data_IF_609719962507
#
_entry.id   IF_609719962507
#
_cell.length_a   1.000
_cell.length_b   1.000
_cell.length_c   1.000
_cell.angle_alpha   90.00
_cell.angle_beta   90.00
_cell.angle_gamma   90.00
#
_symmetry.space_group_name_H-M   'P 1'
#
loop_
_entity.id
_entity.type
_entity.pdbx_description
1 polymer ?
#
# COMPACT_ATOMS: atom_id res chain seq x y z
N UNK A 1 10.83 7.28 6.56
CA UNK A 1 10.31 7.45 7.33
C UNK A 1 10.24 8.84 8.40
N UNK A 2 11.44 9.14 8.51
CA UNK A 2 11.45 10.22 9.44
C UNK A 2 10.83 11.60 8.30
N UNK A 3 11.10 11.49 7.37
CA UNK A 3 10.85 12.46 6.33
C UNK A 3 9.27 12.91 6.41
N UNK A 4 8.41 12.02 6.32
CA UNK A 4 6.89 12.10 6.18
C UNK A 4 6.68 12.35 7.52
N UNK A 5 7.62 12.14 8.98
CA UNK A 5 7.09 12.25 9.81
C UNK A 5 7.36 14.06 10.31
N UNK A 6 8.38 14.04 10.12
CA UNK A 6 8.40 15.84 10.10
C UNK A 6 7.66 16.97 9.13
N UNK A 7 7.07 16.21 7.73
CA UNK A 7 5.87 16.54 6.95
C UNK A 7 4.67 16.92 7.83
N UNK A 8 4.40 15.72 8.53
CA UNK A 8 3.34 15.80 9.42
C UNK A 8 2.90 16.15 10.35
N UNK A 9 4.53 16.65 10.93
CA UNK A 9 4.36 17.82 12.63
C UNK A 9 4.10 18.69 11.97
N UNK A 10 5.18 19.56 10.78
CA UNK A 10 4.43 20.79 10.20
C UNK A 10 3.10 21.03 10.06
N UNK A 11 2.34 19.84 8.88
CA UNK A 11 1.22 19.77 8.69
C UNK A 11 0.16 20.23 9.54
N UNK A 12 0.58 19.75 10.86
CA UNK A 12 -0.20 19.60 12.32
C UNK A 12 -0.31 20.84 12.56
N UNK A 13 0.87 21.64 12.92
CA UNK A 13 1.06 22.85 13.39
C UNK A 13 0.26 24.11 12.61
N UNK A 14 0.38 24.05 11.06
CA UNK A 14 0.00 24.99 10.31
C UNK A 14 -2.19 24.29 10.43
N UNK A 15 -2.58 23.65 11.12
CA UNK A 15 -3.93 23.48 11.35
C UNK A 15 -4.54 23.58 9.76
N UNK A 16 -4.21 23.12 8.85
CA UNK A 16 -4.99 23.40 7.44
C UNK A 16 -6.01 22.01 7.02
N UNK A 17 -5.66 21.18 7.80
CA UNK A 17 -6.63 19.57 7.72
C UNK A 17 -5.77 19.04 6.58
N UNK A 18 -4.86 19.32 6.22
CA UNK A 18 -3.97 18.65 5.69
C UNK A 18 -3.26 17.28 6.13
N UNK A 19 -2.83 16.30 5.08
CA UNK A 19 -1.77 15.07 6.31
C UNK A 19 -0.89 14.29 5.09
N UNK A 20 0.41 13.87 6.08
CA UNK A 20 1.25 13.40 4.80
C UNK A 20 0.89 12.24 4.90
N UNK A 21 1.15 11.50 3.51
CA UNK A 21 0.70 9.77 3.30
C UNK A 21 2.33 9.38 3.10
N UNK A 22 2.87 8.80 3.61
CA UNK A 22 4.54 7.75 3.62
C UNK A 22 3.63 6.34 2.78
N UNK A 23 4.44 6.38 2.02
CA UNK A 23 4.56 4.88 0.89
C UNK A 23 5.95 4.43 1.28
N UNK A 24 5.78 2.46 1.57
CA UNK A 24 6.73 1.61 2.02
C UNK A 24 6.05 0.53 1.24
N UNK A 25 7.08 -0.19 1.14
CA UNK A 25 7.56 -1.69 1.02
C UNK A 25 7.30 -2.82 2.77
N UNK A 26 6.71 -3.66 2.20
CA UNK A 26 6.65 -4.80 3.35
C UNK A 26 8.15 -5.06 4.17
N UNK A 27 9.78 -5.11 3.41
CA UNK A 27 10.65 -5.53 3.83
C UNK A 27 11.60 -3.81 4.67
N UNK A 28 10.64 -2.88 4.13
CA UNK A 28 10.81 -1.52 5.07
C UNK A 28 10.48 -1.06 6.38
N UNK A 29 9.69 -2.08 6.94
CA UNK A 29 9.44 -1.88 7.71
C UNK A 29 9.73 -2.97 9.29
N UNK A 30 10.92 -3.91 8.35
CA UNK A 30 11.93 -4.39 9.68
C UNK A 30 12.67 -3.34 10.04
N UNK A 31 13.32 -2.08 9.15
CA UNK A 31 14.36 -1.23 9.37
C UNK A 31 13.38 -0.45 10.85
N UNK A 32 14.89 -0.11 11.48
CA UNK A 32 14.52 1.03 12.77
C UNK A 32 13.99 2.13 13.18
N UNK A 33 14.02 2.92 11.62
CA UNK A 33 13.58 4.63 11.50
C UNK A 33 11.89 4.13 11.37
N UNK A 34 11.87 2.98 10.86
CA UNK A 34 10.01 2.64 11.10
C UNK A 34 9.30 2.68 12.24
N UNK A 35 9.94 1.81 12.75
CA UNK A 35 9.50 2.27 14.27
C UNK A 35 9.52 3.47 15.08
N UNK A 36 10.85 4.45 15.24
CA UNK A 36 11.28 5.39 15.69
C UNK A 36 10.02 6.16 15.35
N UNK A 37 10.04 6.31 13.63
CA UNK A 37 8.85 7.28 13.23
C UNK A 37 7.49 7.27 13.25
N UNK A 38 7.18 5.78 13.22
CA UNK A 38 5.50 5.64 13.84
C UNK A 38 5.42 5.79 15.49
N UNK A 39 6.46 5.45 16.47
CA UNK A 39 6.59 5.79 17.59
C UNK A 39 6.17 7.53 17.74
N UNK A 40 6.81 8.82 16.89
CA UNK A 40 6.89 9.90 17.28
C UNK A 40 5.49 10.56 16.82
N UNK A 41 5.25 9.71 15.34
CA UNK A 41 3.88 9.74 14.98
C UNK A 41 2.92 9.88 15.78
N UNK A 42 2.60 8.83 16.50
CA UNK A 42 1.82 8.03 17.45
C UNK A 42 1.59 9.21 18.56
N UNK A 43 3.61 9.47 19.57
CA UNK A 43 3.13 10.01 20.25
C UNK A 43 2.67 11.64 19.92
N UNK A 44 3.08 12.29 19.38
CA UNK A 44 2.86 13.68 18.88
C UNK A 44 1.29 13.68 18.37
N UNK A 45 0.47 12.64 17.80
CA UNK A 45 -1.15 12.62 17.35
C UNK A 45 -0.73 13.01 15.79
N UNK A 46 0.12 12.98 14.79
CA UNK A 46 0.49 13.51 13.68
C UNK A 46 -0.55 13.22 12.58
N UNK A 47 -0.83 13.90 11.87
CA UNK A 47 -1.74 13.46 10.55
C UNK A 47 -0.90 12.86 9.74
N UNK A 48 -0.51 11.73 9.93
CA UNK A 48 0.22 10.95 8.73
C UNK A 48 -1.12 9.67 8.68
N UNK A 49 -0.71 9.18 7.64
CA UNK A 49 -1.29 8.07 6.87
C UNK A 49 -0.28 6.93 5.96
N UNK A 50 -0.10 6.16 6.66
CA UNK A 50 1.15 5.16 6.57
C UNK A 50 0.33 3.81 5.54
N UNK A 51 1.21 3.59 4.42
CA UNK A 51 0.52 2.95 3.67
C UNK A 51 1.88 1.77 3.48
N UNK A 52 1.40 0.51 4.01
CA UNK A 52 2.28 -0.93 3.60
C UNK A 52 2.08 -1.32 2.38
N UNK A 53 2.48 -1.16 1.10
CA UNK A 53 2.53 -2.29 0.06
C UNK A 53 3.15 -3.98 0.34
N UNK A 54 2.11 -4.38 0.99
CA UNK A 54 3.24 -5.57 1.15
C UNK A 54 2.89 -6.81 -0.18
N UNK A 55 3.93 -6.92 -0.88
CA UNK A 55 3.98 -7.96 -2.19
C UNK A 55 4.55 -9.11 -1.48
N UNK A 56 4.93 -9.46 -0.48
CA UNK A 56 5.43 -10.29 -0.10
C UNK A 56 6.96 -10.78 -0.16
N UNK A 57 7.40 -9.56 -1.06
CA UNK A 57 8.83 -9.73 -1.12
C UNK A 57 10.08 -8.41 -1.10
N UNK A 58 10.94 -9.31 -0.02
CA UNK A 58 11.66 -8.00 0.46
C UNK A 58 12.83 -7.85 -0.48
N UNK A 59 12.97 -7.46 -1.41
CA UNK A 59 14.14 -7.57 -2.76
C UNK A 59 13.83 -9.00 -3.50
N UNK A 60 14.59 -10.34 -2.69
CA UNK A 60 14.93 -11.52 -3.38
C UNK A 60 14.01 -12.35 -1.75
N UNK A 61 13.97 -11.93 -0.80
CA UNK A 61 13.54 -12.91 0.00
C UNK A 61 11.95 -12.58 0.18
N UNK A 62 11.21 -14.19 0.82
CA UNK A 62 10.40 -14.07 1.21
C UNK A 62 9.72 -13.09 1.95
N UNK A 63 9.07 -12.19 2.02
CA UNK A 63 8.63 -11.80 3.71
C UNK A 63 8.13 -12.44 4.99
N UNK A 64 7.18 -13.64 4.60
CA UNK A 64 7.12 -14.03 5.35
C UNK A 64 7.72 -15.13 6.07
N UNK A 65 8.92 -15.44 5.75
CA UNK A 65 10.15 -16.31 6.27
C UNK A 65 10.76 -14.92 7.32
N UNK A 66 10.58 -13.26 6.80
CA UNK A 66 11.00 -12.19 7.89
C UNK A 66 10.68 -12.14 8.93
N UNK A 67 9.00 -12.31 9.22
CA UNK A 67 8.26 -11.69 9.88
C UNK A 67 7.17 -13.12 10.84
N UNK A 68 7.27 -12.97 12.07
CA UNK A 68 5.93 -13.59 12.61
C UNK A 68 4.70 -13.46 12.71
N UNK A 69 3.66 -12.40 12.04
CA UNK A 69 3.36 -11.66 11.56
C UNK A 69 2.42 -11.78 10.47
N UNK A 70 1.47 -12.58 10.35
CA UNK A 70 0.72 -12.72 9.44
C UNK A 70 -0.33 -11.63 8.16
N UNK A 71 0.02 -10.74 8.97
CA UNK A 71 -0.44 -8.56 9.09
C UNK A 71 0.45 -7.63 9.12
N UNK A 72 0.87 -6.82 8.45
CA UNK A 72 1.87 -6.13 9.32
C UNK A 72 1.27 -4.70 9.90
N UNK A 73 -0.19 -4.42 9.60
CA UNK A 73 -1.01 -3.76 10.12
C UNK A 73 -0.94 -3.58 11.70
N UNK A 74 -0.83 -5.30 12.28
CA UNK A 74 -0.91 -5.36 13.93
C UNK A 74 -0.03 -4.91 14.31
N UNK A 75 1.15 -4.18 13.83
CA UNK A 75 2.56 -3.61 14.34
C UNK A 75 1.40 -2.39 15.18
N UNK A 76 1.06 -1.63 14.34
CA UNK A 76 -0.02 -0.76 14.58
C UNK A 76 0.08 -0.76 16.36
N UNK A 77 -0.72 -1.74 16.99
CA UNK A 77 -1.13 -2.15 18.17
C UNK A 77 0.24 -1.44 19.48
N UNK A 78 0.96 -1.65 18.51
CA UNK A 78 2.26 -1.50 19.49
C UNK A 78 2.36 -0.22 19.65
N UNK A 79 2.11 0.66 18.95
CA UNK A 79 2.30 2.09 18.77
C UNK A 79 0.83 2.55 19.86
N UNK A 80 0.02 2.22 19.70
CA UNK A 80 -1.73 2.40 20.54
C UNK A 80 -2.15 3.11 19.32
N UNK A 81 -2.26 2.96 18.01
CA UNK A 81 -2.66 3.65 16.82
C UNK A 81 -3.53 2.52 16.17
N UNK A 82 -4.18 2.98 15.14
CA UNK A 82 -5.07 1.70 14.62
C UNK A 82 -4.31 1.14 13.53
N UNK A 83 -4.62 -0.03 12.84
CA UNK A 83 -4.31 -0.80 11.66
C UNK A 83 -4.73 -1.42 11.26
N UNK A 84 -5.15 -1.19 9.72
CA UNK A 84 -5.85 -1.58 9.31
C UNK A 84 -5.38 -2.76 7.72
N UNK A 85 -5.45 -3.69 7.37
CA UNK A 85 -5.17 -4.80 6.56
C UNK A 85 -6.13 -5.28 5.21
N UNK A 86 -6.12 -4.49 4.24
CA UNK A 86 -6.86 -4.82 2.97
C UNK A 86 -5.89 -6.06 1.91
N UNK A 87 -6.89 -7.41 2.26
CA UNK A 87 -6.13 -8.86 1.90
C UNK A 87 -6.36 -9.10 0.53
N UNK A 88 -7.13 -7.71 -0.59
CA UNK A 88 -7.26 -7.89 -1.31
C UNK A 88 -7.15 -6.52 -2.41
N UNK A 89 -5.53 -6.01 -2.68
CA UNK A 89 -5.18 -4.69 -2.84
C UNK A 89 -5.03 -4.68 -4.42
N UNK A 90 -5.73 -5.60 -4.94
CA UNK A 90 -5.62 -5.95 -6.37
C UNK A 90 -7.08 -5.47 -6.91
N UNK A 91 -8.32 -5.44 -6.16
CA UNK A 91 -9.28 -4.36 -6.14
C UNK A 91 -9.32 -3.28 -5.81
N UNK A 92 -9.21 -2.27 -6.96
CA UNK A 92 -8.86 -0.73 -7.40
C UNK A 92 -9.97 -0.13 -6.27
N UNK A 93 -11.13 -0.36 -6.23
CA UNK A 93 -12.27 0.24 -5.38
C UNK A 93 -12.11 -0.47 -4.02
N UNK A 94 -11.60 -1.18 -3.77
CA UNK A 94 -11.61 -1.89 -1.80
C UNK A 94 -10.18 -0.88 -1.64
N UNK A 95 -9.61 -0.45 -2.70
CA UNK A 95 -8.00 0.40 -2.19
C UNK A 95 -8.05 1.87 -2.20
N UNK A 96 -9.34 2.14 -3.33
CA UNK A 96 -9.69 3.48 -2.94
C UNK A 96 -10.56 3.65 -1.71
N UNK A 97 -11.48 2.79 -1.48
CA UNK A 97 -12.44 3.17 -0.39
C UNK A 97 -11.89 3.38 1.23
N UNK A 98 -10.84 2.08 0.91
CA UNK A 98 -10.20 1.64 2.28
C UNK A 98 -9.32 3.03 2.57
N UNK A 99 -8.35 3.04 1.66
CA UNK A 99 -7.83 4.54 1.77
C UNK A 99 -8.18 6.15 2.17
N UNK A 100 -9.59 6.16 1.27
CA UNK A 100 -10.74 7.08 1.48
C UNK A 100 -11.03 7.04 3.01
N UNK A 101 -11.36 5.85 3.45
CA UNK A 101 -11.40 5.82 5.35
C UNK A 101 -10.49 6.42 6.30
N UNK A 102 -9.10 5.70 5.35
CA UNK A 102 -7.97 5.86 6.59
C UNK A 102 -7.50 7.59 6.51
N UNK A 103 -8.00 8.00 5.15
CA UNK A 103 -7.23 9.74 5.15
C UNK A 103 -8.07 10.09 6.07
N UNK A 104 -9.59 10.08 5.83
CA UNK A 104 -10.63 10.78 6.92
C UNK A 104 -10.67 10.70 8.21
N UNK A 105 -10.18 9.31 8.90
CA UNK A 105 -9.15 8.92 10.06
C UNK A 105 -8.25 10.16 10.16
N UNK A 106 -7.85 10.16 10.04
CA UNK A 106 -6.21 11.23 9.84
C UNK A 106 -6.69 12.51 9.90
N UNK A 107 -7.43 12.74 9.05
CA UNK A 107 -7.77 14.22 8.58
C UNK A 107 -8.66 14.54 10.01
N UNK A 108 -9.55 13.98 10.54
CA UNK A 108 -10.58 13.97 11.75
C UNK A 108 -9.35 14.64 12.82
N UNK A 109 -8.18 14.37 12.89
CA UNK A 109 -7.04 14.74 13.89
C UNK A 109 -6.99 13.26 14.93
N UNK A 110 -7.41 12.40 14.67
CA UNK A 110 -7.35 10.89 15.48
C UNK A 110 -5.58 10.27 15.56
N UNK A 111 -5.06 10.81 15.01
CA UNK A 111 -3.81 10.64 14.98
C UNK A 111 -3.33 9.86 13.42
N UNK A 112 -2.29 9.43 13.91
CA UNK A 112 -1.55 8.13 12.57
C UNK A 112 -2.19 6.99 12.61
N UNK A 113 -2.28 6.71 10.97
CA UNK A 113 -2.83 5.08 11.05
C UNK A 113 -1.64 4.35 10.45
N UNK A 114 -1.99 3.25 10.27
CA UNK A 114 -1.49 2.18 9.52
C UNK A 114 -2.47 1.38 8.24
N UNK A 115 -2.01 1.33 7.10
CA UNK A 115 -3.08 0.56 5.93
C UNK A 115 -2.22 -0.12 5.47
N UNK A 116 -2.44 -1.63 5.29
CA UNK A 116 -1.48 -2.61 4.69
C UNK A 116 -2.35 -2.99 3.64
N UNK A 117 -1.77 -2.85 2.47
CA UNK A 117 -2.14 -3.28 0.96
C UNK A 117 -1.80 -4.24 0.51
N UNK A 118 -2.50 -5.86 0.68
CA UNK A 118 -1.09 -6.86 0.59
C UNK A 118 -1.88 -7.16 -1.22
N UNK A 119 -0.83 -7.15 -1.81
CA UNK A 119 -0.71 -7.13 -3.64
C UNK A 119 0.08 -8.59 -4.12
N UNK A 120 1.02 -8.36 -5.25
CA UNK A 120 2.50 -8.74 -5.47
C UNK A 120 2.96 -8.30 -6.62
N UNK A 121 4.24 -8.12 -6.47
CA UNK A 121 5.11 -7.74 -7.48
C UNK A 121 5.54 -9.08 -8.66
N UNK A 122 4.86 -8.42 -9.37
CA UNK A 122 4.78 -9.47 -10.88
C UNK A 122 6.13 -9.53 -11.42
N UNK A 123 7.20 -8.63 -11.83
CA UNK A 123 7.89 -8.68 -11.67
C UNK A 123 9.51 -8.56 -11.15
N UNK A 124 10.12 -8.96 -11.64
CA UNK A 124 11.77 -9.13 -10.09
C UNK A 124 11.75 -7.71 -9.49
N UNK A 125 12.58 -7.80 -8.65
CA UNK A 125 13.22 -6.03 -8.21
C UNK A 125 14.14 -5.34 -8.81
N UNK A 126 14.82 -5.39 -9.51
CA UNK A 126 15.69 -4.69 -10.23
C UNK A 126 15.53 -4.93 -12.18
N UNK A 127 15.24 -4.07 -12.83
CA UNK A 127 14.97 -4.21 -14.19
C UNK A 127 15.69 -5.51 -14.82
N UNK A 128 16.81 -6.08 -14.71
CA UNK A 128 17.89 -7.05 -14.76
C UNK A 128 17.11 -8.56 -14.08
N UNK A 129 16.61 -8.30 -13.31
CA UNK A 129 16.07 -9.38 -12.68
C UNK A 129 14.98 -10.01 -12.65
N UNK A 130 14.79 -11.34 -13.57
CA UNK A 130 13.11 -11.83 -13.72
C UNK A 130 12.04 -11.99 -12.87
N UNK A 131 13.02 -12.20 -11.47
CA UNK A 131 12.28 -12.91 -10.19
C UNK A 131 11.89 -14.19 -10.16
N UNK A 132 12.19 -15.04 -11.18
CA UNK A 132 11.60 -16.07 -11.14
C UNK A 132 12.60 -17.14 -10.33
N UNK A 133 14.13 -17.07 -9.82
CA UNK A 133 14.86 -17.28 -9.24
C UNK A 133 14.16 -17.76 -7.10
N UNK A 134 13.08 -16.89 -6.87
CA UNK A 134 12.52 -16.75 -5.38
C UNK A 134 10.93 -17.05 -5.26
N UNK A 135 10.54 -16.87 -6.37
CA UNK A 135 9.24 -16.85 -6.64
C UNK A 135 8.63 -18.00 -7.23
N UNK A 136 7.59 -18.74 -6.31
CA UNK A 136 7.07 -20.07 -6.35
C UNK A 136 6.07 -20.18 -7.43
N UNK A 137 6.58 -20.77 -8.61
CA UNK A 137 5.42 -20.72 -10.36
C UNK A 137 4.28 -20.78 -10.19
N UNK A 138 3.78 -21.59 -9.47
CA UNK A 138 2.48 -21.84 -9.10
C UNK A 138 2.11 -20.72 -8.58
N UNK A 139 2.12 -20.03 -7.25
CA UNK A 139 1.75 -18.58 -6.56
C UNK A 139 1.79 -17.59 -7.77
N UNK A 140 3.02 -17.32 -8.41
CA UNK A 140 3.17 -16.46 -9.26
C UNK A 140 2.14 -16.77 -10.21
N UNK A 141 1.84 -17.90 -11.02
CA UNK A 141 0.39 -17.84 -11.86
C UNK A 141 -0.93 -17.84 -11.17
N UNK A 142 -1.27 -17.64 -10.22
CA UNK A 142 -2.21 -17.19 -9.95
C UNK A 142 -2.48 -15.90 -9.60
N UNK A 143 -1.52 -15.07 -8.90
CA UNK A 143 -1.56 -13.71 -8.62
C UNK A 143 -1.70 -13.31 -10.16
N UNK A 144 -1.03 -13.73 -11.16
CA UNK A 144 -0.83 -13.14 -12.78
C UNK A 144 -2.20 -13.03 -13.01
N UNK A 145 -3.36 -13.88 -12.44
CA UNK A 145 -4.59 -13.70 -12.77
C UNK A 145 -5.79 -12.83 -11.95
N UNK A 146 -5.35 -12.24 -11.14
CA UNK A 146 -5.68 -11.45 -10.63
C UNK A 146 -4.90 -9.67 -10.58
N UNK A 147 -4.39 -9.68 -11.56
CA UNK A 147 -4.12 -8.44 -12.18
C UNK A 147 -4.95 -7.24 -12.25
N UNK A 148 -4.54 -6.52 -11.45
CA UNK A 148 -5.77 -5.41 -11.05
C UNK A 148 -6.23 -4.75 -12.71
N UNK A 149 -5.52 -4.84 -13.95
CA UNK A 149 -5.94 -3.83 -14.19
C UNK A 149 -6.79 -4.48 -15.51
N UNK A 150 -6.61 -5.97 -15.45
CA UNK A 150 -7.64 -6.38 -15.84
C UNK A 150 -8.71 -6.68 -15.10
N UNK A 151 -9.01 -7.20 -14.15
CA UNK A 151 -9.45 -6.92 -13.11
C UNK A 151 -10.71 -6.16 -13.58
N UNK A 152 -10.42 -4.87 -13.09
CA UNK A 152 -10.78 -3.63 -13.39
C UNK A 152 -11.43 -3.62 -14.70
N UNK A 153 -11.03 -3.52 -16.14
CA UNK A 153 -11.89 -3.85 -17.27
C UNK A 153 -12.52 -4.37 -17.26
N UNK A 154 -12.36 -6.16 -16.51
CA UNK A 154 -13.34 -6.89 -16.85
C UNK A 154 -14.70 -6.32 -16.24
N UNK A 155 -14.67 -5.82 -14.92
CA UNK A 155 -16.01 -4.94 -14.00
C UNK A 155 -16.44 -3.89 -14.87
N UNK A 156 -15.56 -2.93 -15.99
CA UNK A 156 -15.81 -2.03 -16.22
C UNK A 156 -16.99 -2.52 -17.87
N UNK A 157 -16.51 -4.12 -18.52
CA UNK A 157 -17.83 -4.11 -18.85
C UNK A 157 -18.63 -4.66 -18.71
N UNK A 158 -18.54 -5.82 -17.75
CA UNK A 158 -19.63 -6.11 -17.13
C UNK A 158 -20.66 -5.21 -16.39
N UNK A 159 -20.33 -4.55 -15.84
CA UNK A 159 -20.98 -4.43 -15.12
C UNK A 159 -21.58 -2.65 -15.29
N UNK A 160 -20.98 -1.87 -16.30
CA UNK A 160 -21.02 -0.58 -16.90
C UNK A 160 -21.15 -0.56 -18.27
N UNK A 161 -21.15 -1.67 -18.71
CA UNK A 161 -21.16 -1.93 -20.36
C UNK A 161 -19.93 -1.04 -21.23
N UNK A 162 -19.12 -0.86 -20.65
CA UNK A 162 -17.65 -0.19 -20.83
C UNK A 162 -17.86 -0.75 -22.35
N UNK A 163 -16.99 -0.04 -23.78
CA UNK A 163 -16.85 -1.31 -24.88
C UNK A 163 -15.06 -1.13 -25.04
N UNK A 164 -14.89 -2.40 -25.66
CA UNK A 164 -13.18 -2.60 -25.38
C UNK A 164 -12.43 -1.32 -26.20
N UNK A 165 -13.07 -1.00 -26.94
CA UNK A 165 -12.78 0.44 -27.39
C UNK A 165 -12.58 1.85 -26.78
N UNK A 166 -13.04 1.66 -25.74
CA UNK A 166 -12.92 3.24 -24.93
C UNK A 166 -12.13 2.60 -23.54
N UNK A 167 -11.37 1.14 -23.68
CA UNK A 167 -10.58 0.40 -22.70
C UNK A 167 -9.39 0.82 -23.16
N UNK A 168 -9.19 0.89 -24.13
CA UNK A 168 -8.07 0.64 -25.72
C UNK A 168 -7.92 2.37 -25.44
N UNK A 169 -8.58 2.90 -25.69
CA UNK A 169 -8.35 4.44 -26.16
C UNK A 169 -7.27 4.80 -24.86
N UNK A 170 -7.97 4.56 -23.22
CA UNK A 170 -7.25 4.87 -22.48
C UNK A 170 -6.03 4.27 -22.18
N UNK A 171 -5.40 3.17 -22.50
CA UNK A 171 -4.21 2.68 -22.77
C UNK A 171 -3.44 3.20 -23.32
N UNK A 172 -4.30 3.65 -24.69
CA UNK A 172 -3.37 4.35 -25.78
C UNK A 172 -2.92 5.53 -25.42
N UNK A 173 -3.77 6.10 -24.67
CA UNK A 173 -3.44 7.35 -24.11
C UNK A 173 -2.14 7.27 -22.71
N UNK A 174 -2.20 6.13 -21.90
CA UNK A 174 -1.32 6.06 -21.04
C UNK A 174 0.03 5.59 -21.32
N UNK A 175 0.11 4.83 -22.57
CA UNK A 175 1.31 4.79 -23.24
C UNK A 175 2.03 5.91 -23.81
N UNK A 176 0.95 7.08 -23.81
CA UNK A 176 1.78 8.28 -24.58
C UNK A 176 2.39 9.07 -23.41
N UNK A 177 2.08 8.90 -22.28
CA UNK A 177 2.03 10.05 -21.41
C UNK A 177 3.47 9.78 -20.60
#
# INVERSE_FOLDING_TARGET
YTVPVGFAYHLKHEGKGNIAVAYSGDGCTCEGPFYEAMNMAAAFKLPMLMIIQNNFFAISEDFRKMTGLQSLSTRAAGFGIPGVTVENANDVETVYNETMKAAEYVRAGNGPMILELKTWRQMGHAPNEPGTKYKDPAEQAMWLKRDPIKLLATKLKEQFQVQDEQIKEIEDRVEQE
#
